data_IF_455878482568
#
_entry.id   IF_455878482568
#
_cell.length_a   1.000
_cell.length_b   1.000
_cell.length_c   1.000
_cell.angle_alpha   90.00
_cell.angle_beta   90.00
_cell.angle_gamma   90.00
#
_symmetry.space_group_name_H-M   'P 1'
#
loop_
_entity.id
_entity.type
_entity.pdbx_description
1 polymer ?
#
# COMPACT_ATOMS: atom_id res chain seq x y z
N UNK A 1 55.41 49.47 -49.26
CA UNK A 1 54.29 50.05 -49.42
C UNK A 1 53.10 48.77 -50.00
N UNK A 2 52.09 48.56 -49.26
CA UNK A 2 51.21 47.90 -50.15
C UNK A 2 50.27 47.94 -51.35
N UNK A 3 49.98 47.39 -51.86
CA UNK A 3 49.63 47.33 -53.37
C UNK A 3 48.02 47.99 -53.11
N UNK A 4 47.12 48.22 -51.94
CA UNK A 4 45.86 48.84 -51.58
C UNK A 4 46.27 49.94 -51.30
N UNK A 5 47.38 50.45 -50.64
CA UNK A 5 47.29 52.16 -50.58
C UNK A 5 48.26 52.44 -51.56
N UNK A 6 48.74 51.80 -52.36
CA UNK A 6 49.49 52.40 -54.20
C UNK A 6 48.22 52.68 -54.96
N UNK A 7 46.65 51.80 -55.07
CA UNK A 7 45.35 52.04 -55.41
C UNK A 7 45.10 53.41 -54.80
N UNK A 8 44.91 53.53 -53.47
CA UNK A 8 44.14 54.61 -52.66
C UNK A 8 45.03 55.69 -52.92
N UNK A 9 45.88 55.88 -53.16
CA UNK A 9 47.16 57.02 -53.79
C UNK A 9 46.81 57.27 -55.07
N UNK A 10 46.27 56.28 -56.13
CA UNK A 10 46.03 56.94 -57.48
C UNK A 10 44.99 57.39 -57.25
N UNK A 11 43.51 56.62 -56.74
CA UNK A 11 42.78 57.63 -56.57
C UNK A 11 42.14 58.85 -56.31
N UNK A 12 42.74 59.18 -55.78
CA UNK A 12 43.11 60.67 -54.63
C UNK A 12 41.41 60.48 -53.48
N UNK A 13 41.34 61.35 -52.83
CA UNK A 13 40.32 61.67 -51.93
C UNK A 13 38.86 61.59 -53.01
N UNK A 14 38.26 60.70 -52.07
CA UNK A 14 36.83 60.55 -52.38
C UNK A 14 35.85 60.79 -50.91
N UNK A 15 34.73 60.14 -51.32
CA UNK A 15 33.93 59.95 -49.91
C UNK A 15 34.08 58.90 -48.97
N UNK A 16 34.75 57.58 -49.47
CA UNK A 16 35.73 56.57 -48.59
C UNK A 16 37.07 56.53 -48.54
N UNK A 17 38.30 57.92 -49.16
CA UNK A 17 39.28 57.89 -48.93
C UNK A 17 39.19 59.53 -48.56
N UNK A 18 40.22 59.80 -47.24
CA UNK A 18 40.54 61.09 -46.48
C UNK A 18 42.36 61.37 -46.77
N UNK A 19 42.45 62.06 -47.32
CA UNK A 19 44.03 62.82 -47.02
C UNK A 19 44.14 63.70 -45.53
N UNK A 20 45.38 63.16 -45.26
CA UNK A 20 45.74 64.71 -44.98
C UNK A 20 47.40 64.62 -44.05
N UNK A 21 48.12 65.48 -44.02
CA UNK A 21 49.53 65.87 -44.77
C UNK A 21 50.08 65.29 -42.91
N UNK A 22 49.57 65.49 -41.92
CA UNK A 22 50.01 65.24 -40.44
C UNK A 22 48.63 64.68 -39.75
N UNK A 23 49.06 63.85 -38.81
CA UNK A 23 48.35 63.23 -37.42
C UNK A 23 47.66 64.65 -36.72
N UNK A 24 48.33 65.76 -36.92
CA UNK A 24 47.69 67.24 -35.86
C UNK A 24 46.64 67.82 -36.94
N UNK A 25 46.69 67.13 -38.26
CA UNK A 25 45.53 67.63 -38.75
C UNK A 25 44.44 67.01 -39.03
N UNK A 26 43.95 65.85 -38.20
CA UNK A 26 43.50 65.27 -37.89
C UNK A 26 42.20 65.18 -36.65
N UNK A 27 41.06 65.75 -36.71
CA UNK A 27 40.17 65.91 -35.96
C UNK A 27 39.18 65.14 -35.54
N UNK A 28 38.60 65.14 -33.90
CA UNK A 28 37.42 64.15 -33.99
C UNK A 28 36.32 64.16 -34.77
N UNK A 29 36.28 65.35 -35.68
CA UNK A 29 35.18 65.82 -36.88
C UNK A 29 35.65 64.91 -38.15
N UNK A 30 36.60 64.37 -38.31
CA UNK A 30 36.84 63.52 -39.59
C UNK A 30 36.62 62.32 -39.56
N UNK A 31 37.11 62.24 -38.11
CA UNK A 31 36.54 60.53 -37.45
C UNK A 31 35.45 60.10 -37.66
N UNK A 32 34.28 61.33 -37.23
CA UNK A 32 32.99 60.90 -36.74
C UNK A 32 32.31 61.14 -37.96
N UNK A 33 33.07 61.90 -38.96
CA UNK A 33 32.42 62.37 -40.20
C UNK A 33 32.22 60.88 -40.96
N UNK A 34 33.74 60.30 -41.59
CA UNK A 34 33.97 58.79 -41.87
C UNK A 34 33.15 57.87 -41.49
N UNK A 35 33.17 57.70 -40.18
CA UNK A 35 32.30 56.65 -39.63
C UNK A 35 30.78 56.90 -40.09
N UNK A 36 29.84 57.95 -39.84
CA UNK A 36 28.70 58.20 -40.39
C UNK A 36 28.99 57.69 -41.50
N UNK A 37 29.62 57.80 -42.42
CA UNK A 37 29.50 57.87 -44.65
C UNK A 37 29.45 56.25 -44.08
N UNK A 38 30.09 55.62 -43.64
CA UNK A 38 30.05 53.93 -43.50
C UNK A 38 29.09 53.92 -43.09
N UNK A 39 28.50 54.66 -41.82
CA UNK A 39 27.12 53.95 -41.19
C UNK A 39 25.33 53.86 -41.94
N UNK A 40 25.76 54.83 -43.12
CA UNK A 40 24.92 55.55 -43.96
C UNK A 40 24.59 54.05 -44.99
N UNK A 41 24.84 53.38 -45.84
CA UNK A 41 25.37 52.34 -46.41
C UNK A 41 25.72 50.84 -46.14
N UNK A 42 24.81 49.81 -45.59
CA UNK A 42 25.44 48.47 -44.95
C UNK A 42 26.18 47.60 -45.47
N UNK A 43 26.42 48.26 -47.14
CA UNK A 43 27.12 47.70 -48.14
C UNK A 43 29.01 48.16 -47.66
N UNK A 44 29.20 49.36 -46.91
CA UNK A 44 30.41 49.58 -46.82
C UNK A 44 30.77 49.05 -45.50
N UNK A 45 32.04 48.72 -45.96
CA UNK A 45 32.50 47.67 -44.64
C UNK A 45 33.47 49.14 -43.59
N UNK A 46 33.99 49.70 -44.02
CA UNK A 46 34.97 50.51 -43.34
C UNK A 46 35.24 52.51 -44.52
N UNK A 47 35.96 53.15 -43.84
CA UNK A 47 36.40 54.17 -44.41
C UNK A 47 37.75 54.60 -44.10
N UNK A 48 38.96 54.78 -45.32
CA UNK A 48 39.80 54.99 -45.02
C UNK A 48 40.49 56.12 -45.03
N UNK A 49 41.39 56.79 -43.78
CA UNK A 49 41.85 58.02 -43.79
C UNK A 49 43.33 57.70 -43.75
N UNK A 50 44.48 58.21 -45.30
CA UNK A 50 45.77 58.21 -45.00
C UNK A 50 46.60 59.26 -44.58
N UNK A 51 47.48 59.36 -43.74
CA UNK A 51 47.89 60.70 -42.70
C UNK A 51 49.75 60.60 -42.98
N UNK A 52 50.27 61.40 -43.51
CA UNK A 52 51.48 61.59 -44.21
C UNK A 52 51.47 61.84 -45.87
N UNK A 53 50.03 61.91 -46.04
CA UNK A 53 50.03 62.40 -47.52
C UNK A 53 49.61 63.46 -47.80
N UNK A 54 50.04 63.73 -48.60
CA UNK A 54 49.59 65.57 -49.67
C UNK A 54 49.04 65.29 -50.85
N UNK A 55 48.12 65.85 -50.80
CA UNK A 55 47.59 66.10 -52.15
C UNK A 55 48.27 66.74 -53.57
N UNK A 56 48.12 66.10 -54.74
CA UNK A 56 48.82 66.66 -55.58
C UNK A 56 48.43 66.52 -56.81
N UNK A 57 47.42 67.80 -57.40
CA UNK A 57 46.93 67.79 -58.90
C UNK A 57 47.97 67.68 -59.92
N UNK A 58 47.68 66.36 -60.86
CA UNK A 58 48.74 66.70 -62.06
C UNK A 58 48.53 67.78 -63.01
N UNK A 59 49.42 68.30 -63.10
CA UNK A 59 48.95 69.64 -64.38
C UNK A 59 48.14 69.22 -65.78
N UNK A 60 49.06 68.01 -65.92
CA UNK A 60 48.56 67.40 -67.34
C UNK A 60 47.28 66.78 -67.22
N UNK A 61 46.67 66.29 -66.21
CA UNK A 61 45.58 65.35 -65.94
C UNK A 61 44.70 65.62 -65.80
N UNK A 62 44.93 66.91 -64.88
CA UNK A 62 43.92 67.29 -63.82
C UNK A 62 43.35 66.35 -62.72
N UNK A 63 43.90 65.18 -62.72
CA UNK A 63 43.65 64.19 -61.26
C UNK A 63 44.33 64.44 -60.30
N UNK A 64 43.48 64.55 -59.42
CA UNK A 64 44.29 64.65 -57.87
C UNK A 64 44.94 63.62 -57.14
N UNK A 65 46.07 63.21 -57.01
CA UNK A 65 46.43 62.16 -56.31
C UNK A 65 46.95 62.11 -54.96
N UNK A 66 47.34 61.06 -54.15
CA UNK A 66 48.05 61.21 -53.01
C UNK A 66 49.67 60.88 -53.31
N UNK A 67 50.68 61.67 -52.45
CA UNK A 67 52.14 61.66 -52.63
C UNK A 67 52.44 61.56 -51.10
N UNK A 68 52.98 60.42 -50.77
CA UNK A 68 53.56 60.18 -49.30
C UNK A 68 54.71 61.22 -49.20
N UNK A 69 54.35 62.07 -48.07
CA UNK A 69 55.05 63.16 -47.18
C UNK A 69 55.83 62.60 -46.21
N UNK A 70 55.59 61.94 -45.27
CA UNK A 70 56.11 61.15 -44.42
C UNK A 70 55.51 61.59 -42.85
N UNK A 71 55.49 60.93 -41.85
CA UNK A 71 55.39 61.96 -40.39
C UNK A 71 56.54 62.27 -39.76
N UNK A 72 56.61 64.36 -39.82
CA UNK A 72 57.78 64.68 -39.32
C UNK A 72 57.91 64.33 -37.61
N UNK A 73 56.95 63.90 -37.02
CA UNK A 73 57.19 63.15 -35.67
C UNK A 73 57.05 62.02 -35.55
N UNK A 74 57.41 61.18 -36.35
CA UNK A 74 57.13 59.72 -36.33
C UNK A 74 55.97 59.04 -36.36
N UNK A 75 56.19 57.92 -36.07
CA UNK A 75 55.06 56.67 -36.77
C UNK A 75 54.21 56.58 -35.39
N UNK A 76 54.72 56.42 -34.03
CA UNK A 76 54.36 55.90 -33.21
C UNK A 76 54.06 57.07 -32.14
N UNK A 77 54.06 58.77 -32.48
CA UNK A 77 53.69 59.77 -32.17
C UNK A 77 52.50 59.92 -32.80
N UNK A 78 52.25 59.65 -34.08
CA UNK A 78 51.09 59.92 -35.21
C UNK A 78 49.91 58.39 -34.63
N UNK A 79 50.46 57.40 -34.22
CA UNK A 79 50.08 56.31 -33.42
C UNK A 79 48.79 57.30 -32.44
N UNK A 80 49.70 57.31 -31.51
CA UNK A 80 49.42 57.62 -30.20
C UNK A 80 48.12 58.90 -30.04
N UNK A 81 48.31 59.87 -31.30
CA UNK A 81 48.17 61.05 -31.68
C UNK A 81 46.42 60.39 -31.85
N UNK A 82 46.29 59.82 -32.97
CA UNK A 82 45.20 59.23 -33.75
C UNK A 82 44.17 58.37 -32.71
N UNK A 83 44.57 57.78 -32.11
CA UNK A 83 44.19 56.97 -31.01
C UNK A 83 43.66 57.61 -29.92
N UNK A 84 44.07 58.91 -29.36
CA UNK A 84 43.62 60.03 -28.55
C UNK A 84 42.47 60.66 -28.90
N UNK A 85 43.01 61.06 -30.59
CA UNK A 85 41.38 62.15 -31.28
C UNK A 85 40.00 60.81 -31.24
N UNK A 86 40.37 59.52 -31.32
CA UNK A 86 39.22 58.30 -31.31
C UNK A 86 38.64 58.73 -30.02
N UNK A 87 39.44 58.74 -29.30
CA UNK A 87 38.53 59.19 -27.73
C UNK A 87 37.83 60.13 -27.67
N UNK A 88 37.63 60.74 -28.15
CA UNK A 88 36.93 62.30 -28.44
C UNK A 88 35.96 62.33 -29.03
N UNK A 89 35.54 60.98 -29.87
CA UNK A 89 34.44 60.89 -30.73
C UNK A 89 33.16 60.54 -29.87
N UNK A 90 31.98 60.46 -29.80
CA UNK A 90 30.78 59.95 -28.83
C UNK A 90 29.80 59.42 -29.90
N UNK A 91 28.86 59.02 -29.89
CA UNK A 91 28.76 58.50 -28.12
C UNK A 91 29.46 57.19 -28.03
N UNK A 92 30.36 56.17 -28.23
CA UNK A 92 31.25 55.36 -28.13
C UNK A 92 32.36 56.32 -28.94
N UNK A 93 33.62 56.14 -28.87
CA UNK A 93 34.74 56.28 -29.76
C UNK A 93 34.57 55.88 -31.07
N UNK A 94 35.49 56.00 -32.13
CA UNK A 94 35.48 55.73 -33.48
C UNK A 94 35.81 54.21 -33.48
N UNK A 95 35.89 53.06 -34.16
CA UNK A 95 36.92 51.89 -33.96
C UNK A 95 37.56 52.73 -35.41
N UNK A 96 39.08 52.64 -34.69
CA UNK A 96 40.16 52.73 -35.79
C UNK A 96 41.19 51.98 -35.91
N UNK A 97 41.30 51.05 -36.81
CA UNK A 97 42.39 50.08 -37.41
C UNK A 97 43.77 50.97 -37.86
N UNK A 98 44.70 51.29 -37.22
CA UNK A 98 46.47 51.42 -38.01
C UNK A 98 47.22 50.64 -38.41
N UNK A 99 47.07 50.92 -39.64
CA UNK A 99 48.26 50.43 -40.57
C UNK A 99 49.54 50.67 -40.83
N UNK A 100 50.62 50.83 -40.65
CA UNK A 100 51.70 51.51 -40.99
C UNK A 100 52.36 51.01 -42.32
N UNK A 101 52.38 52.13 -43.47
CA UNK A 101 52.40 51.84 -44.73
C UNK A 101 54.23 52.40 -45.04
N UNK A 102 55.01 51.87 -46.02
CA UNK A 102 56.31 52.20 -46.03
C UNK A 102 57.16 52.34 -44.82
N UNK A 103 57.12 51.51 -43.66
CA UNK A 103 57.96 51.60 -42.95
C UNK A 103 59.47 51.82 -42.72
N UNK A 104 59.86 50.85 -43.98
CA UNK A 104 61.33 50.77 -44.47
C UNK A 104 62.13 52.10 -45.85
N UNK A 105 60.88 53.11 -45.41
CA UNK A 105 61.22 54.15 -47.02
C UNK A 105 61.29 55.54 -46.21
N UNK A 106 61.97 55.87 -46.87
CA UNK A 106 61.74 57.54 -46.68
C UNK A 106 61.01 58.29 -46.06
N UNK A 107 59.91 58.27 -46.79
CA UNK A 107 58.09 58.92 -46.32
C UNK A 107 56.99 58.27 -45.20
N UNK A 108 57.36 57.10 -44.31
CA UNK A 108 55.83 56.56 -43.71
C UNK A 108 55.40 56.91 -43.57
N UNK A 109 53.86 56.39 -43.46
CA UNK A 109 52.78 56.77 -43.73
C UNK A 109 51.77 55.90 -42.73
N UNK A 110 50.58 56.61 -42.23
CA UNK A 110 49.81 55.80 -41.79
C UNK A 110 48.21 55.47 -42.38
N UNK A 111 47.95 54.22 -42.77
CA UNK A 111 46.63 53.98 -43.43
C UNK A 111 45.91 53.70 -41.92
N UNK A 112 44.83 54.32 -42.08
CA UNK A 112 43.95 54.37 -40.83
C UNK A 112 42.51 53.78 -41.65
N UNK A 113 42.14 52.53 -40.82
CA UNK A 113 40.73 51.96 -41.08
C UNK A 113 39.73 52.33 -40.10
N UNK A 114 38.48 52.98 -40.92
CA UNK A 114 37.56 53.91 -39.37
C UNK A 114 36.16 52.97 -39.98
N UNK A 115 35.90 52.95 -38.33
CA UNK A 115 34.37 51.84 -38.38
C UNK A 115 33.82 52.43 -37.82
N UNK A 116 32.17 52.57 -38.30
CA UNK A 116 31.46 52.96 -36.70
C UNK A 116 31.40 51.89 -35.62
N UNK A 117 31.15 52.38 -34.29
CA UNK A 117 30.87 51.66 -33.03
C UNK A 117 29.26 51.63 -32.74
N UNK A 118 29.27 52.73 -32.66
CA UNK A 118 28.03 53.21 -32.27
C UNK A 118 26.95 54.50 -32.73
N UNK A 119 26.59 53.99 -34.32
CA UNK A 119 26.38 55.38 -34.93
C UNK A 119 25.21 55.89 -34.49
N UNK A 120 24.89 57.05 -34.80
CA UNK A 120 25.19 58.01 -35.33
C UNK A 120 26.19 58.92 -34.61
N UNK A 121 27.50 59.12 -35.07
CA UNK A 121 29.09 59.54 -33.95
C UNK A 121 28.68 61.01 -34.24
N UNK A 122 29.26 62.02 -33.34
CA UNK A 122 29.43 63.24 -33.56
C UNK A 122 30.72 63.13 -32.70
N UNK A 123 31.07 64.74 -32.86
CA UNK A 123 32.24 64.90 -32.45
C UNK A 123 32.57 65.59 -31.09
N UNK A 124 33.55 66.71 -30.67
CA UNK A 124 33.52 67.16 -29.55
C UNK A 124 32.63 68.48 -29.46
N UNK A 125 32.00 68.59 -30.17
CA UNK A 125 31.05 69.96 -30.49
C UNK A 125 29.54 69.53 -30.77
N UNK A 126 29.37 68.38 -30.61
CA UNK A 126 28.29 67.70 -30.72
C UNK A 126 27.52 67.99 -32.01
N UNK A 127 28.28 67.79 -33.50
CA UNK A 127 28.39 68.06 -34.41
C UNK A 127 28.02 66.89 -35.09
N UNK A 128 26.77 66.42 -36.12
CA UNK A 128 26.43 64.95 -36.68
C UNK A 128 26.82 65.22 -38.11
N UNK A 129 27.91 65.05 -38.60
CA UNK A 129 28.21 65.19 -40.27
C UNK A 129 28.79 63.75 -40.65
N UNK A 130 28.43 64.03 -42.24
CA UNK A 130 28.89 63.04 -43.11
C UNK A 130 29.74 63.06 -44.36
N UNK A 131 30.18 62.49 -45.14
CA UNK A 131 30.73 62.86 -46.58
C UNK A 131 29.57 62.98 -47.69
N UNK A 132 30.03 64.18 -48.60
CA UNK A 132 29.64 64.41 -49.96
C UNK A 132 30.75 64.90 -50.71
N UNK A 133 31.16 63.71 -51.30
CA UNK A 133 31.96 63.81 -52.06
C UNK A 133 33.34 64.07 -51.16
N UNK A 134 34.27 64.56 -51.78
CA UNK A 134 35.34 65.48 -50.65
C UNK A 134 34.71 66.37 -49.93
N UNK A 135 33.72 66.91 -50.16
CA UNK A 135 33.24 67.64 -48.81
C UNK A 135 33.01 67.08 -47.73
N UNK A 136 32.49 67.71 -46.42
CA UNK A 136 31.50 67.13 -45.18
C UNK A 136 30.09 67.96 -45.34
N UNK A 137 28.96 67.11 -44.90
CA UNK A 137 28.11 67.83 -44.77
C UNK A 137 27.71 67.42 -43.45
N UNK A 138 26.38 68.22 -42.89
CA UNK A 138 25.72 67.79 -41.91
C UNK A 138 24.19 66.36 -42.34
N UNK A 139 24.49 65.58 -41.30
CA UNK A 139 23.27 64.78 -41.54
C UNK A 139 21.64 64.94 -41.57
N UNK A 140 20.89 64.10 -42.26
CA UNK A 140 19.69 65.20 -42.48
C UNK A 140 19.24 64.43 -41.70
N UNK A 141 17.60 64.68 -41.10
CA UNK A 141 17.24 63.95 -40.36
C UNK A 141 16.46 62.88 -40.59
N UNK A 142 16.05 62.45 -41.98
CA UNK A 142 16.49 61.32 -42.38
C UNK A 142 16.91 60.33 -42.28
N UNK A 143 18.12 60.79 -42.67
CA UNK A 143 19.33 59.84 -42.18
C UNK A 143 19.67 59.33 -40.95
N UNK A 144 19.95 60.20 -40.43
CA UNK A 144 20.23 60.52 -38.71
C UNK A 144 18.76 59.20 -38.01
N UNK A 145 17.54 59.34 -38.25
CA UNK A 145 16.52 58.46 -38.13
C UNK A 145 16.37 57.24 -38.34
N UNK A 146 17.06 57.13 -39.94
CA UNK A 146 17.56 55.57 -40.34
C UNK A 146 18.69 54.97 -39.41
N UNK A 147 19.67 55.53 -39.14
CA UNK A 147 20.54 55.05 -38.16
C UNK A 147 19.89 54.76 -36.88
N UNK A 148 19.13 55.58 -36.22
CA UNK A 148 18.71 54.89 -35.32
C UNK A 148 17.63 53.77 -35.34
N UNK A 149 17.28 53.55 -36.48
CA UNK A 149 15.75 52.56 -36.21
C UNK A 149 16.77 51.64 -36.48
N UNK A 150 17.74 51.61 -37.32
CA UNK A 150 18.71 50.06 -37.91
C UNK A 150 19.48 49.37 -36.72
N UNK A 151 20.10 50.32 -35.78
CA UNK A 151 20.86 50.31 -34.47
C UNK A 151 19.84 49.64 -33.76
N UNK A 152 18.35 50.32 -33.18
CA UNK A 152 17.20 49.88 -32.37
C UNK A 152 17.03 48.52 -32.96
N UNK A 153 16.84 48.48 -34.38
CA UNK A 153 16.48 47.08 -34.76
C UNK A 153 16.91 45.86 -34.40
N UNK A 154 18.81 45.81 -34.46
CA UNK A 154 19.60 45.37 -34.15
C UNK A 154 19.72 44.99 -32.40
N UNK A 155 19.71 46.05 -31.56
CA UNK A 155 19.14 45.64 -30.05
C UNK A 155 18.37 45.15 -29.99
N UNK A 156 17.14 45.62 -30.46
CA UNK A 156 15.83 44.37 -30.11
C UNK A 156 15.94 43.10 -30.60
N UNK A 157 16.18 42.66 -31.85
CA UNK A 157 16.85 41.37 -32.64
C UNK A 157 17.41 40.48 -31.79
N UNK A 158 18.73 41.40 -31.13
CA UNK A 158 19.20 40.67 -29.92
C UNK A 158 18.66 40.14 -28.47
N UNK A 159 18.07 41.02 -28.21
CA UNK A 159 17.64 40.96 -26.61
C UNK A 159 15.90 39.70 -26.83
N UNK A 160 15.22 40.23 -28.12
CA UNK A 160 14.01 39.09 -28.24
C UNK A 160 14.84 37.91 -28.57
N UNK A 161 16.04 37.49 -29.10
CA UNK A 161 16.37 36.37 -29.36
C UNK A 161 16.57 35.84 -28.32
N UNK A 162 17.52 36.78 -27.25
CA UNK A 162 18.05 36.29 -25.95
C UNK A 162 16.33 35.88 -24.78
N UNK A 163 15.71 36.60 -24.84
CA UNK A 163 14.31 36.30 -24.23
C UNK A 163 13.75 34.88 -25.21
N UNK A 164 13.87 34.44 -26.05
CA UNK A 164 13.06 33.27 -26.69
C UNK A 164 13.78 31.98 -26.11
N UNK A 165 15.44 32.25 -25.99
CA UNK A 165 15.97 31.26 -25.69
C UNK A 165 15.70 30.96 -24.12
N UNK A 166 15.61 31.57 -23.43
CA UNK A 166 15.14 31.83 -21.76
C UNK A 166 13.67 31.23 -21.57
N UNK A 167 12.84 31.97 -22.56
CA UNK A 167 11.69 30.74 -22.48
C UNK A 167 11.53 29.77 -23.23
N UNK A 168 12.55 29.13 -23.70
CA UNK A 168 12.26 28.07 -23.77
C UNK A 168 12.81 26.88 -23.57
N UNK A 169 14.27 27.60 -22.42
CA UNK A 169 14.38 26.65 -21.34
C UNK A 169 13.55 26.76 -20.21
N UNK A 170 12.90 27.66 -20.08
CA UNK A 170 11.62 27.48 -18.88
C UNK A 170 10.75 26.78 -19.17
N UNK A 171 10.39 26.76 -20.71
CA UNK A 171 9.60 25.80 -20.86
C UNK A 171 10.22 24.45 -20.80
N UNK A 172 11.02 24.15 -21.08
CA UNK A 172 12.18 22.93 -21.32
C UNK A 172 12.03 22.19 -19.66
N UNK A 173 12.54 23.06 -18.55
CA UNK A 173 12.42 22.72 -16.96
C UNK A 173 11.16 22.52 -16.40
N UNK A 174 9.52 23.12 -17.23
CA UNK A 174 8.42 22.96 -16.93
C UNK A 174 7.84 21.37 -17.13
N UNK A 175 8.24 20.87 -18.94
CA UNK A 175 8.18 19.85 -19.49
C UNK A 175 8.90 18.64 -18.90
N UNK A 176 10.40 18.62 -18.12
CA UNK A 176 10.51 18.03 -17.01
C UNK A 176 10.04 17.42 -15.64
N UNK A 177 9.47 18.58 -14.90
CA UNK A 177 8.96 18.43 -13.90
C UNK A 177 7.58 17.58 -14.14
N UNK A 178 7.05 18.09 -15.29
CA UNK A 178 5.69 17.48 -15.49
C UNK A 178 5.90 15.84 -15.70
N UNK A 179 6.62 15.69 -16.73
CA UNK A 179 7.19 14.47 -16.91
C UNK A 179 7.20 13.58 -15.31
N UNK A 180 8.47 14.28 -14.73
CA UNK A 180 8.49 13.48 -13.09
C UNK A 180 7.10 13.11 -12.84
N UNK A 181 6.37 14.39 -12.60
CA UNK A 181 4.92 14.08 -11.10
C UNK A 181 4.39 13.21 -12.40
N UNK A 182 3.96 12.95 -13.47
CA UNK A 182 3.57 11.58 -13.95
C UNK A 182 4.06 10.21 -13.86
N UNK A 183 5.26 10.16 -13.60
CA UNK A 183 6.35 8.83 -13.34
C UNK A 183 5.97 8.91 -11.73
N UNK A 184 5.97 10.11 -11.06
CA UNK A 184 6.00 10.01 -9.53
C UNK A 184 4.12 9.46 -9.41
N UNK A 185 3.47 10.08 -10.18
CA UNK A 185 1.94 9.23 -10.24
C UNK A 185 1.76 8.19 -10.42
N UNK A 186 2.22 7.65 -11.57
CA UNK A 186 2.02 6.00 -11.99
C UNK A 186 2.95 5.10 -10.49
N UNK A 187 4.10 5.20 -10.21
CA UNK A 187 4.65 4.80 -9.00
C UNK A 187 3.94 4.68 -7.72
N UNK A 188 3.85 5.90 -7.25
CA UNK A 188 3.00 6.08 -5.96
C UNK A 188 1.76 6.07 -6.08
N UNK A 189 0.52 5.88 -6.89
CA UNK A 189 -0.76 6.03 -6.63
C UNK A 189 -1.18 4.69 -7.64
N UNK A 190 -0.64 4.95 -8.88
CA UNK A 190 -1.86 3.57 -9.92
C UNK A 190 -0.54 2.50 -9.19
N UNK A 191 0.12 1.95 -9.18
CA UNK A 191 1.01 0.75 -9.33
C UNK A 191 0.22 0.46 -7.63
N UNK A 192 0.31 0.79 -6.21
CA UNK A 192 -0.07 0.70 -4.99
C UNK A 192 -1.70 0.68 -4.90
N UNK A 193 -2.66 1.37 -5.69
CA UNK A 193 -4.24 0.83 -5.96
C UNK A 193 -4.28 -0.65 -6.87
N UNK A 194 -3.70 -0.61 -8.01
CA UNK A 194 -3.35 -2.08 -8.59
C UNK A 194 -2.94 -2.97 -7.68
N UNK A 195 -2.21 -2.87 -7.23
CA UNK A 195 -1.63 -4.11 -5.86
C UNK A 195 -2.65 -4.17 -5.34
N UNK A 196 -3.42 -2.93 -4.16
CA UNK A 196 -4.63 -3.07 -3.55
C UNK A 196 -5.53 -3.52 -3.73
N UNK A 197 -6.11 -3.93 -5.04
CA UNK A 197 -7.12 -4.16 -5.96
C UNK A 197 -6.63 -5.76 -5.93
N UNK A 198 -5.99 -5.94 -6.62
CA UNK A 198 -5.22 -7.37 -6.16
C UNK A 198 -5.62 -8.29 -5.16
N UNK A 199 -5.31 -7.44 -4.38
CA UNK A 199 -5.16 -7.80 -3.07
C UNK A 199 -6.18 -8.33 -1.71
N UNK A 200 -7.32 -7.23 -2.15
CA UNK A 200 -9.10 -7.14 -1.70
C UNK A 200 -9.23 -8.77 -2.91
N UNK A 201 -9.08 -8.76 -3.79
CA UNK A 201 -9.99 -9.38 -4.57
C UNK A 201 -9.35 -11.24 -4.21
N UNK A 202 -8.09 -11.42 -4.05
CA UNK A 202 -7.57 -12.60 -3.18
C UNK A 202 -7.97 -12.58 -1.84
N UNK A 203 -8.04 -12.04 -1.05
CA UNK A 203 -8.70 -11.36 0.50
C UNK A 203 -10.31 -12.04 0.21
N UNK A 204 -10.99 -11.63 -0.52
CA UNK A 204 -12.58 -12.33 -0.92
C UNK A 204 -12.77 -13.72 -1.23
N UNK A 205 -12.03 -13.47 -2.75
CA UNK A 205 -11.60 -15.41 -2.89
C UNK A 205 -10.92 -16.59 -1.65
N UNK A 206 -10.47 -16.08 -0.44
CA UNK A 206 -9.82 -16.72 0.51
C UNK A 206 -11.20 -16.64 1.50
N UNK A 207 -11.80 -15.52 1.69
CA UNK A 207 -13.23 -15.49 2.37
C UNK A 207 -14.45 -16.66 1.83
N UNK A 208 -14.62 -16.65 0.44
CA UNK A 208 -15.69 -17.28 -0.18
C UNK A 208 -14.70 -18.99 -0.01
N UNK A 209 -13.93 -19.33 0.03
CA UNK A 209 -13.07 -20.61 0.25
C UNK A 209 -13.59 -20.64 1.58
N UNK A 210 -12.97 -20.15 2.65
CA UNK A 210 -13.20 -20.14 4.26
C UNK A 210 -14.59 -20.34 4.29
N UNK A 211 -15.67 -19.93 3.98
CA UNK A 211 -16.52 -19.96 4.04
C UNK A 211 -17.68 -21.28 3.53
N UNK A 212 -17.51 -21.89 2.62
CA UNK A 212 -17.67 -22.79 1.63
C UNK A 212 -17.28 -23.72 2.63
N UNK A 213 -15.73 -24.08 3.24
CA UNK A 213 -14.83 -25.20 4.88
C UNK A 213 -16.28 -25.14 5.48
N UNK A 214 -16.34 -24.24 5.70
CA UNK A 214 -16.95 -23.45 7.21
C UNK A 214 -18.53 -24.40 7.20
N UNK A 215 -19.00 -23.89 5.92
CA UNK A 215 -20.15 -25.01 5.58
C UNK A 215 -19.89 -26.22 5.59
N UNK A 216 -19.32 -27.06 5.23
CA UNK A 216 -18.63 -28.43 5.21
C UNK A 216 -18.67 -28.66 6.45
N UNK A 217 -17.75 -27.93 7.25
CA UNK A 217 -17.56 -28.81 8.53
C UNK A 217 -18.63 -29.08 9.27
N UNK A 218 -19.82 -27.63 8.86
CA UNK A 218 -20.80 -27.62 9.50
C UNK A 218 -21.55 -29.02 9.42
N UNK A 219 -21.69 -29.42 7.97
CA UNK A 219 -22.66 -30.38 7.86
C UNK A 219 -21.82 -31.92 8.46
N UNK A 220 -20.70 -31.98 8.16
CA UNK A 220 -20.26 -32.83 9.18
C UNK A 220 -20.37 -32.92 10.49
N UNK A 221 -20.33 -31.92 11.09
CA UNK A 221 -20.84 -31.91 12.63
C UNK A 221 -22.05 -32.13 12.73
N UNK A 222 -22.92 -32.18 12.16
CA UNK A 222 -24.67 -32.56 12.16
C UNK A 222 -24.53 -34.03 11.99
N UNK A 223 -24.05 -34.52 10.63
CA UNK A 223 -23.46 -35.62 10.27
C UNK A 223 -23.24 -37.10 11.87
N UNK A 224 -21.68 -36.06 12.69
CA UNK A 224 -21.62 -37.15 13.54
C UNK A 224 -22.01 -36.56 14.74
N UNK A 225 -23.06 -35.50 15.04
CA UNK A 225 -24.25 -35.95 15.71
C UNK A 225 -24.87 -36.78 15.97
N UNK A 226 -25.55 -36.93 14.75
CA UNK A 226 -26.36 -38.10 14.11
C UNK A 226 -25.87 -39.63 15.16
N UNK A 227 -24.67 -39.78 14.23
CA UNK A 227 -24.12 -41.35 14.65
C UNK A 227 -23.85 -41.38 16.14
N UNK A 228 -23.69 -40.09 16.92
CA UNK A 228 -23.54 -40.09 17.96
C UNK A 228 -24.62 -40.41 18.94
N UNK A 229 -26.02 -39.36 18.56
CA UNK A 229 -26.99 -40.28 19.03
C UNK A 229 -27.47 -41.75 18.62
N UNK A 230 -26.91 -42.39 17.62
CA UNK A 230 -26.97 -43.55 16.79
C UNK A 230 -26.60 -45.09 17.99
N UNK A 231 -25.58 -44.40 18.19
CA UNK A 231 -24.36 -45.37 19.16
C UNK A 231 -25.05 -44.99 20.43
N UNK A 232 -25.31 -44.08 20.97
CA UNK A 232 -25.89 -43.64 22.17
C UNK A 232 -27.05 -44.50 22.54
N UNK A 233 -27.91 -44.75 21.62
CA UNK A 233 -29.37 -45.76 21.17
C UNK A 233 -28.83 -47.09 21.28
N UNK A 234 -27.94 -47.70 20.30
CA UNK A 234 -27.33 -48.77 20.27
C UNK A 234 -26.97 -48.90 22.15
N UNK A 235 -26.14 -48.47 22.28
CA UNK A 235 -25.45 -48.58 23.83
C UNK A 235 -27.15 -48.91 24.82
N UNK A 236 -27.92 -48.36 24.50
CA UNK A 236 -29.32 -48.33 25.66
C UNK A 236 -29.56 -50.01 25.07
N UNK A 237 -30.10 -50.05 23.85
CA UNK A 237 -30.78 -51.09 23.92
C UNK A 237 -29.57 -52.33 23.86
N UNK A 238 -28.42 -52.54 23.76
CA UNK A 238 -27.62 -53.19 24.66
C UNK A 238 -27.48 -53.33 25.85
N UNK A 239 -27.85 -52.71 26.62
CA UNK A 239 -27.70 -52.46 28.52
C UNK A 239 -28.77 -53.02 28.68
N UNK A 240 -30.47 -53.04 28.12
CA UNK A 240 -31.34 -53.56 27.94
C UNK A 240 -31.64 -55.09 27.84
N UNK A 241 -30.74 -55.57 27.00
CA UNK A 241 -30.44 -56.61 26.70
C UNK A 241 -29.50 -57.58 27.71
N UNK A 242 -28.35 -56.81 28.02
CA UNK A 242 -27.78 -57.33 29.46
C UNK A 242 -28.47 -57.41 30.48
N UNK A 243 -29.66 -56.33 31.13
CA UNK A 243 -30.67 -56.58 31.89
C UNK A 243 -31.61 -57.80 31.58
N UNK A 244 -31.99 -58.18 30.65
CA UNK A 244 -32.67 -59.17 30.33
C UNK A 244 -31.84 -61.03 30.65
N UNK A 245 -30.71 -60.69 30.26
CA UNK A 245 -30.34 -61.97 29.91
C UNK A 245 -29.50 -62.08 31.80
N UNK A 246 -29.94 -61.19 32.63
CA UNK A 246 -29.33 -61.34 33.56
C UNK A 246 -30.62 -61.82 34.48
N UNK A 247 -31.93 -61.61 34.29
CA UNK A 247 -33.43 -62.11 34.74
C UNK A 247 -33.55 -63.58 34.42
N UNK A 248 -33.15 -63.58 32.90
CA UNK A 248 -33.76 -65.42 32.51
C UNK A 248 -32.63 -67.09 33.31
N UNK A 249 -31.39 -66.48 33.34
CA UNK A 249 -30.90 -67.93 33.85
C UNK A 249 -31.19 -68.32 35.07
N UNK A 250 -31.63 -69.82 34.96
CA UNK A 250 -31.83 -70.12 36.49
C UNK A 250 -30.14 -70.72 37.45
N UNK A 251 -29.26 -70.67 36.37
CA UNK A 251 -27.99 -70.43 37.55
C UNK A 251 -27.31 -69.85 38.05
N UNK A 252 -28.37 -68.43 37.47
CA UNK A 252 -28.13 -67.27 38.53
C UNK A 252 -28.92 -67.52 40.11
N UNK A 253 -30.31 -67.76 39.92
CA UNK A 253 -30.91 -67.97 41.29
C UNK A 253 -30.45 -68.65 42.36
N UNK A 254 -29.88 -69.76 42.03
CA UNK A 254 -29.45 -70.87 43.17
C UNK A 254 -27.76 -70.38 43.55
N UNK A 255 -26.99 -69.35 42.73
CA UNK A 255 -26.13 -68.35 43.69
C UNK A 255 -26.05 -66.85 44.21
N UNK A 256 -27.40 -66.49 43.37
CA UNK A 256 -27.93 -66.07 44.26
C UNK A 256 -28.40 -66.12 46.06
N UNK A 257 -29.41 -67.19 45.90
CA UNK A 257 -29.89 -68.07 47.01
C UNK A 257 -28.38 -67.81 48.13
N UNK A 258 -27.06 -69.23 47.49
CA UNK A 258 -26.04 -69.17 48.34
C UNK A 258 -25.39 -67.67 48.49
N UNK A 259 -25.25 -66.75 48.40
CA UNK A 259 -24.88 -65.55 48.62
C UNK A 259 -25.48 -65.24 49.46
N UNK A 260 -27.04 -64.79 49.48
CA UNK A 260 -27.73 -64.03 50.61
C UNK A 260 -27.65 -64.66 52.04
N UNK A 261 -27.85 -66.32 51.72
CA UNK A 261 -27.60 -67.09 53.12
C UNK A 261 -26.37 -66.69 53.78
N UNK A 262 -25.24 -66.06 52.96
CA UNK A 262 -23.97 -65.73 53.61
C UNK A 262 -23.98 -64.73 54.10
N UNK A 263 -25.01 -63.58 53.75
CA UNK A 263 -25.20 -62.43 54.26
C UNK A 263 -25.02 -62.65 55.43
N UNK A 264 -26.90 -63.65 55.98
CA UNK A 264 -27.68 -63.92 56.87
C UNK A 264 -26.79 -64.16 57.92
N UNK A 265 -25.97 -65.34 57.63
CA UNK A 265 -24.69 -65.69 58.45
C UNK A 265 -24.10 -64.46 59.06
N UNK A 266 -23.30 -63.73 58.11
CA UNK A 266 -22.86 -62.60 58.62
C UNK A 266 -23.69 -61.74 59.27
N UNK A 267 -24.63 -61.07 59.17
CA UNK A 267 -25.66 -60.19 59.73
C UNK A 267 -25.91 -60.91 61.74
N UNK A 268 -25.72 -62.40 61.28
CA UNK A 268 -26.08 -63.35 62.60
C UNK A 268 -24.44 -62.94 63.39
N UNK A 269 -23.92 -63.50 62.87
CA UNK A 269 -22.16 -63.10 63.62
C UNK A 269 -22.24 -61.83 64.45
N UNK A 270 -22.40 -60.72 63.67
CA UNK A 270 -22.08 -59.69 63.83
C UNK A 270 -22.93 -59.58 65.06
N UNK A 271 -23.93 -59.80 65.16
CA UNK A 271 -24.59 -59.81 66.35
C UNK A 271 -24.40 -60.44 67.94
N UNK A 272 -23.91 -61.86 67.10
CA UNK A 272 -23.56 -62.40 68.47
C UNK A 272 -22.70 -62.65 68.62
N UNK A 273 -21.46 -62.30 68.02
CA UNK A 273 -19.94 -62.51 68.11
C UNK A 273 -19.75 -62.59 69.87
N UNK A 274 -19.93 -60.98 70.60
CA UNK A 274 -19.44 -61.02 71.91
C UNK A 274 -20.73 -62.31 73.13
N UNK A 275 -21.03 -63.14 72.49
CA UNK A 275 -22.07 -63.94 73.68
C UNK A 275 -21.72 -65.02 73.20
N UNK A 276 -21.16 -65.70 74.28
CA UNK A 276 -20.54 -67.17 74.45
C UNK A 276 -21.37 -67.59 75.24
N UNK A 277 -23.10 -67.93 75.40
CA UNK A 277 -24.02 -68.28 76.00
C UNK A 277 -24.67 -69.58 75.42
N UNK A 278 -25.13 -70.81 75.67
CA UNK A 278 -25.07 -72.08 75.40
C UNK A 278 -26.06 -71.56 74.95
N UNK A 279 -27.35 -70.33 75.10
CA UNK A 279 -28.19 -69.92 74.02
C UNK A 279 -28.07 -69.34 73.07
N UNK A 280 -26.88 -68.99 72.87
CA UNK A 280 -25.65 -68.52 71.65
C UNK A 280 -25.52 -69.63 70.45
N UNK A 281 -25.06 -70.57 71.36
CA UNK A 281 -24.19 -71.85 70.18
C UNK A 281 -25.32 -72.33 69.87
N UNK A 282 -26.86 -72.93 70.38
CA UNK A 282 -27.89 -73.49 70.27
C UNK A 282 -28.28 -72.89 69.15
N UNK A 283 -28.91 -71.40 68.77
CA UNK A 283 -29.15 -70.64 67.66
C UNK A 283 -27.83 -70.37 66.14
N UNK A 284 -26.61 -70.33 66.99
CA UNK A 284 -25.73 -70.45 65.90
C UNK A 284 -26.21 -71.82 65.47
N UNK A 285 -26.16 -73.05 66.03
CA UNK A 285 -26.21 -74.10 64.79
C UNK A 285 -27.83 -74.55 64.45
N UNK A 286 -28.85 -74.18 65.06
CA UNK A 286 -30.15 -73.86 64.13
C UNK A 286 -29.58 -73.37 62.71
N UNK A 287 -29.56 -71.85 62.85
CA UNK A 287 -28.87 -71.13 61.76
C UNK A 287 -28.21 -71.86 60.77
N UNK A 288 -27.08 -72.64 60.80
CA UNK A 288 -26.10 -72.89 60.34
C UNK A 288 -26.39 -74.50 59.55
N UNK A 289 -27.54 -74.76 60.14
CA UNK A 289 -28.26 -76.19 59.92
C UNK A 289 -29.05 -75.47 58.84
N UNK A 290 -30.21 -74.38 58.96
CA UNK A 290 -30.81 -73.74 58.37
C UNK A 290 -30.25 -73.52 56.52
N UNK A 291 -29.25 -72.46 57.11
CA UNK A 291 -28.12 -71.93 55.63
C UNK A 291 -28.19 -73.21 54.84
N UNK A 292 -27.19 -74.41 55.90
CA UNK A 292 -26.38 -75.38 54.76
C UNK A 292 -27.31 -76.46 54.62
N UNK A 293 -28.73 -76.30 54.21
CA UNK A 293 -29.89 -77.10 53.40
C UNK A 293 -29.37 -77.05 52.02
N UNK A 294 -29.32 -78.02 51.23
CA UNK A 294 -29.27 -78.09 49.93
C UNK A 294 -30.09 -76.77 48.80
N UNK A 295 -29.57 -76.53 47.81
CA UNK A 295 -30.26 -75.19 47.42
C UNK A 295 -31.11 -75.86 46.41
N UNK A 296 -32.47 -75.42 46.26
CA UNK A 296 -33.45 -76.39 45.75
C UNK A 296 -32.90 -75.95 43.98
N UNK A 297 -33.43 -76.66 42.82
CA UNK A 297 -33.20 -76.63 41.71
C UNK A 297 -34.90 -75.99 41.32
N UNK A 298 -35.64 -75.81 41.51
CA UNK A 298 -36.98 -75.20 41.27
C UNK A 298 -36.90 -73.70 41.49
N UNK A 299 -37.00 -72.88 40.28
CA UNK A 299 -36.98 -71.59 40.27
C UNK A 299 -38.10 -70.61 41.35
N UNK A 300 -39.02 -71.26 41.30
CA UNK A 300 -39.96 -70.64 42.30
C UNK A 300 -39.85 -70.70 43.80
N UNK A 301 -39.28 -71.73 44.03
CA UNK A 301 -38.39 -71.94 45.85
C UNK A 301 -37.32 -71.20 45.97
N UNK A 302 -36.44 -70.99 44.88
CA UNK A 302 -35.26 -70.60 44.87
C UNK A 302 -35.81 -68.87 45.23
N UNK A 303 -36.37 -68.40 44.30
CA UNK A 303 -37.40 -67.00 44.42
C UNK A 303 -37.76 -66.45 45.64
N UNK A 304 -38.65 -67.42 46.17
CA UNK A 304 -39.18 -67.69 47.56
C UNK A 304 -38.56 -67.51 48.59
N UNK A 305 -37.34 -68.39 48.71
CA UNK A 305 -36.21 -68.41 49.80
C UNK A 305 -35.18 -67.17 49.42
N UNK A 306 -35.69 -66.36 48.68
CA UNK A 306 -34.65 -65.41 48.28
C UNK A 306 -35.55 -64.38 49.26
N UNK A 307 -36.59 -64.13 48.50
CA UNK A 307 -37.47 -62.79 49.72
C UNK A 307 -37.47 -62.95 50.52
N UNK A 308 -37.96 -64.12 51.44
CA UNK A 308 -37.52 -64.44 52.79
C UNK A 308 -36.74 -64.49 53.59
N UNK A 309 -35.31 -64.42 52.67
CA UNK A 309 -34.24 -63.99 53.27
C UNK A 309 -33.56 -62.29 53.32
N UNK A 310 -34.27 -61.75 52.24
CA UNK A 310 -34.46 -60.17 51.77
C UNK A 310 -35.27 -59.69 53.19
N UNK A 311 -36.23 -60.17 53.01
CA UNK A 311 -37.45 -59.79 53.87
C UNK A 311 -36.94 -59.84 55.67
N UNK A 312 -36.17 -60.67 56.51
CA UNK A 312 -35.44 -60.98 57.50
C UNK A 312 -34.04 -59.91 57.44
N UNK A 313 -33.38 -59.85 56.22
CA UNK A 313 -32.30 -58.60 56.67
C UNK A 313 -32.99 -56.94 56.43
N UNK A 314 -34.27 -57.06 55.52
CA UNK A 314 -34.89 -55.69 56.04
C UNK A 314 -34.92 -55.42 57.40
N UNK A 315 -35.99 -56.82 57.67
CA UNK A 315 -36.32 -56.31 59.26
C UNK A 315 -35.51 -56.63 60.24
N UNK A 316 -33.77 -56.69 60.04
CA UNK A 316 -32.78 -56.89 60.66
C UNK A 316 -32.05 -55.43 60.99
N UNK A 317 -32.15 -54.67 59.67
CA UNK A 317 -31.21 -53.29 59.71
C UNK A 317 -32.28 -52.81 60.09
N UNK A 318 -34.07 -52.41 59.84
CA UNK A 318 -34.57 -51.58 60.53
C UNK A 318 -34.51 -51.79 62.32
N UNK A 319 -34.31 -52.97 62.98
CA UNK A 319 -34.33 -53.51 64.12
C UNK A 319 -32.89 -53.28 64.85
N UNK A 320 -31.53 -52.82 64.03
CA UNK A 320 -30.92 -53.17 64.43
C UNK A 320 -29.68 -52.22 65.37
N UNK A 321 -30.78 -51.03 66.37
CA UNK A 321 -30.74 -50.45 67.49
C UNK A 321 -31.36 -51.11 68.48
N UNK A 322 -32.15 -52.08 68.94
CA UNK A 322 -32.94 -52.54 69.94
C UNK A 322 -32.24 -53.29 70.85
N UNK A 323 -32.51 -53.68 72.02
CA UNK A 323 -32.03 -54.94 72.90
C UNK A 323 -32.46 -55.80 72.96
N UNK A 324 -32.11 -56.97 72.96
CA UNK A 324 -32.30 -57.83 72.52
C UNK A 324 -32.30 -59.16 71.54
N UNK A 325 -31.04 -59.14 71.21
CA UNK A 325 -30.34 -59.93 69.84
C UNK A 325 -30.37 -60.73 69.76
N UNK A 326 -30.16 -61.76 70.86
CA UNK A 326 -30.78 -63.40 70.87
C UNK A 326 -32.17 -63.74 70.86
N UNK A 327 -33.05 -63.07 71.32
CA UNK A 327 -34.58 -63.08 71.38
C UNK A 327 -35.27 -62.67 70.15
N UNK A 328 -34.72 -61.57 69.46
CA UNK A 328 -35.22 -61.59 67.79
C UNK A 328 -34.63 -62.87 67.08
N UNK A 329 -33.32 -63.20 67.28
CA UNK A 329 -32.45 -64.53 66.09
C UNK A 329 -33.21 -65.59 66.74
N UNK A 330 -34.10 -65.76 68.10
CA UNK A 330 -34.43 -66.97 68.34
C UNK A 330 -36.26 -66.93 67.55
N UNK A 331 -36.86 -65.78 67.33
CA UNK A 331 -38.22 -65.54 66.67
C UNK A 331 -37.84 -65.71 65.37
N UNK A 332 -37.05 -64.83 65.00
CA UNK A 332 -36.96 -64.70 63.41
C UNK A 332 -36.83 -66.20 62.94
N UNK A 333 -35.67 -67.00 63.96
CA UNK A 333 -35.37 -68.11 63.03
C UNK A 333 -36.13 -69.53 63.18
N UNK A 334 -37.48 -69.03 63.79
CA UNK A 334 -38.76 -70.31 63.96
C UNK A 334 -39.42 -69.96 63.46
N UNK A 335 -39.82 -68.32 62.89
CA UNK A 335 -40.50 -68.11 61.68
C UNK A 335 -39.85 -68.05 60.59
N UNK A 336 -39.15 -68.07 59.81
CA UNK A 336 -38.38 -68.39 58.71
C UNK A 336 -38.31 -69.86 58.71
N UNK A 337 -37.87 -70.70 59.56
CA UNK A 337 -37.83 -72.00 59.45
C UNK A 337 -39.49 -72.36 59.16
N UNK A 338 -40.67 -71.80 60.01
CA UNK A 338 -41.85 -71.85 59.29
C UNK A 338 -42.40 -72.03 57.60
N UNK A 339 -41.67 -70.61 57.19
CA UNK A 339 -42.23 -70.31 55.95
C UNK A 339 -41.44 -70.91 55.51
N UNK A 340 -40.31 -71.65 55.33
CA UNK A 340 -39.57 -72.79 54.63
C UNK A 340 -40.11 -73.85 54.33
N UNK A 341 -40.80 -74.41 55.58
CA UNK A 341 -41.33 -75.65 55.56
C UNK A 341 -42.46 -75.78 54.90
N UNK A 342 -43.63 -74.75 54.94
CA UNK A 342 -44.54 -74.67 54.56
C UNK A 342 -44.63 -73.79 53.47
N UNK A 343 -44.51 -73.34 52.26
CA UNK A 343 -45.01 -71.78 51.59
C UNK A 343 -45.95 -71.93 50.89
N UNK A 344 -46.63 -71.08 52.12
CA UNK A 344 -47.97 -70.75 51.34
C UNK A 344 -47.74 -69.56 50.61
N UNK A 345 -48.22 -70.04 48.98
CA UNK A 345 -48.23 -68.81 48.07
C UNK A 345 -48.91 -67.63 48.51
N UNK A 346 -48.36 -66.63 48.67
CA UNK A 346 -49.73 -65.73 48.27
C UNK A 346 -49.42 -64.79 47.34
N UNK A 347 -50.56 -64.85 46.93
CA UNK A 347 -51.04 -64.63 45.37
C UNK A 347 -50.54 -62.55 45.94
N UNK A 348 -49.90 -62.24 44.58
CA UNK A 348 -49.25 -60.80 44.83
C UNK A 348 -50.68 -59.77 44.60
N UNK A 349 -50.72 -58.98 45.47
CA UNK A 349 -52.00 -57.86 45.16
C UNK A 349 -51.97 -56.74 43.42
N UNK A 350 -52.68 -57.29 42.94
CA UNK A 350 -52.47 -56.71 41.25
C UNK A 350 -53.37 -55.54 41.31
N UNK A 351 -53.39 -54.31 41.34
CA UNK A 351 -54.08 -53.35 41.56
C UNK A 351 -55.35 -53.09 40.36
N UNK A 352 -56.49 -52.57 40.69
CA UNK A 352 -57.99 -52.53 40.15
C UNK A 352 -57.61 -52.01 38.54
N UNK A 353 -56.85 -53.01 37.78
CA UNK A 353 -56.59 -52.52 36.63
C UNK A 353 -58.41 -52.23 35.45
N UNK A 354 -59.55 -52.13 36.33
CA UNK A 354 -60.86 -51.15 35.88
C UNK A 354 -60.56 -49.50 35.98
N UNK A 355 -59.85 -49.21 37.34
CA UNK A 355 -60.23 -48.02 37.79
C UNK A 355 -58.72 -47.32 36.78
N UNK A 356 -57.64 -47.78 36.50
CA UNK A 356 -56.58 -47.56 35.36
C UNK A 356 -57.23 -47.37 34.02
N UNK A 357 -58.20 -48.55 33.21
CA UNK A 357 -58.88 -48.51 32.23
C UNK A 357 -59.71 -47.48 32.09
N UNK A 358 -60.64 -46.87 33.31
CA UNK A 358 -61.26 -46.11 33.49
C UNK A 358 -60.95 -44.82 33.32
N UNK A 359 -59.69 -44.21 33.68
CA UNK A 359 -59.01 -42.95 33.32
C UNK A 359 -58.33 -42.96 31.95
N UNK A 360 -58.07 -43.86 31.43
CA UNK A 360 -57.81 -43.49 30.14
C UNK A 360 -58.75 -43.56 29.09
N UNK A 361 -59.86 -44.01 29.52
CA UNK A 361 -60.86 -43.55 28.85
C UNK A 361 -61.46 -42.37 29.24
N UNK A 362 -61.73 -41.90 29.88
CA UNK A 362 -62.17 -40.77 30.26
C UNK A 362 -61.12 -39.77 30.10
N UNK A 363 -59.72 -39.87 29.69
CA UNK A 363 -58.72 -38.92 29.36
C UNK A 363 -59.16 -38.59 27.60
N UNK A 364 -58.77 -39.59 26.96
CA UNK A 364 -59.63 -40.12 25.64
C UNK A 364 -60.84 -39.49 25.55
N UNK A 365 -62.00 -39.23 26.26
CA UNK A 365 -62.66 -38.89 25.73
C UNK A 365 -62.78 -37.44 26.00
N UNK A 366 -62.30 -36.55 26.51
CA UNK A 366 -61.97 -35.63 27.48
C UNK A 366 -61.10 -34.14 26.17
N UNK A 367 -60.36 -35.25 25.70
CA UNK A 367 -59.51 -34.85 24.97
C UNK A 367 -59.76 -34.56 23.39
N UNK A 368 -59.73 -33.17 22.57
CA UNK A 368 -60.41 -32.83 21.49
C UNK A 368 -59.45 -33.30 19.95
N UNK A 369 -58.14 -33.77 21.02
CA UNK A 369 -56.94 -34.62 19.57
C UNK A 369 -56.82 -35.51 20.36
N UNK A 370 -57.45 -36.30 20.81
CA UNK A 370 -57.64 -37.59 21.20
C UNK A 370 -57.85 -38.23 19.42
N UNK A 371 -57.30 -39.83 19.35
CA UNK A 371 -57.52 -40.71 18.43
C UNK A 371 -58.93 -40.82 17.75
N UNK A 372 -59.58 -41.54 19.04
CA UNK A 372 -60.99 -41.88 19.54
C UNK A 372 -61.92 -40.74 19.02
N UNK A 373 -61.64 -39.36 19.25
CA UNK A 373 -62.85 -38.05 18.83
C UNK A 373 -62.46 -38.07 17.46
N UNK A 374 -60.96 -37.92 16.90
CA UNK A 374 -60.36 -38.41 15.34
C UNK A 374 -61.15 -39.04 14.58
N UNK A 375 -61.21 -40.75 15.25
CA UNK A 375 -61.98 -41.71 14.48
C UNK A 375 -63.55 -41.38 14.10
N UNK A 376 -64.04 -41.11 15.52
CA UNK A 376 -65.66 -40.34 15.72
C UNK A 376 -66.15 -39.15 14.47
N UNK A 377 -65.14 -38.53 14.44
CA UNK A 377 -65.27 -37.44 13.01
C UNK A 377 -65.53 -38.00 12.28
N UNK A 378 -64.63 -39.43 11.81
CA UNK A 378 -64.44 -39.97 10.06
C UNK A 378 -65.66 -40.77 10.07
N UNK A 379 -66.40 -41.39 11.01
CA UNK A 379 -67.84 -42.08 11.31
C UNK A 379 -69.25 -41.44 10.81
N UNK A 380 -69.21 -40.02 11.63
CA UNK A 380 -70.42 -38.97 11.31
C UNK A 380 -70.23 -38.64 10.06
N UNK A 381 -69.47 -38.50 8.58
CA UNK A 381 -69.37 -37.85 7.34
C UNK A 381 -70.14 -38.92 6.62
N UNK A 382 -70.70 -40.04 6.74
CA UNK A 382 -71.61 -40.53 5.87
C UNK A 382 -73.22 -40.67 6.70
#
# INVERSE_FOLDING_TARGET
>A
MSTDAQHMLALGESGRYEFKRDAEAVSPKVLSTLANWVALDPTREVAHLLVGVDEVEDAETGLVCGIPCGLPKGLDRAVARLQDIATKTRPIPVDIFIIEEAVNEKVPFLRVEVRPTMPPHFDDEGRRQTRQGRSTRALTDDELLRIYLDREAGSFAARFRQTTTELQSAVGVVGSQVDQIAEGIEKHIAEPIARMTATAAEATDAAHSAASAADSANAAADTASYEVEHVQRLVRDLQEVVNDLDEESHQNLVHRVVQVRRKVWWSFTVDTFQHTSARASKLAHQLGELLGRDVSVDPAHNSWELAVWHDLLGDRREQRRSRGTQKWWSEAIAEVQGFLRNPTYAAPDLPDLRTAIQADIDHEVDDPKSMTNQFRALLDDD
#
